data_IF_232647062004
#
_entry.id   IF_232647062004
#
_cell.length_a   1.000
_cell.length_b   1.000
_cell.length_c   1.000
_cell.angle_alpha   90.00
_cell.angle_beta   90.00
_cell.angle_gamma   90.00
#
_symmetry.space_group_name_H-M   'P 1'
#
loop_
_entity.id
_entity.type
_entity.pdbx_description
1 polymer ?
#
# COMPACT_ATOMS: atom_id res chain seq x y z
N UNK A 1 0.65 -8.66 12.59
CA UNK A 1 0.32 -7.61 11.17
C UNK A 1 -0.75 -6.57 11.69
N UNK A 2 -1.29 -5.57 11.56
CA UNK A 2 -2.18 -4.60 12.36
C UNK A 2 -3.83 -4.99 13.00
N UNK A 3 -3.94 -6.20 12.12
CA UNK A 3 -5.50 -7.02 12.47
C UNK A 3 -4.76 -7.84 13.99
N UNK A 4 -3.67 -8.79 13.70
CA UNK A 4 -3.23 -9.18 14.99
C UNK A 4 -3.51 -8.39 15.93
N UNK A 5 -2.75 -7.55 16.47
CA UNK A 5 -2.87 -6.42 17.37
C UNK A 5 -4.42 -5.62 17.78
N UNK A 6 -5.17 -5.79 16.82
CA UNK A 6 -6.17 -5.36 16.64
C UNK A 6 -7.01 -6.43 17.64
N UNK A 7 -6.90 -7.66 16.99
CA UNK A 7 -7.14 -8.71 18.10
C UNK A 7 -7.00 -8.89 19.36
N UNK A 8 -5.86 -8.85 19.64
CA UNK A 8 -5.30 -8.99 21.07
C UNK A 8 -5.13 -7.62 21.83
N UNK A 9 -5.84 -6.69 21.40
CA UNK A 9 -6.15 -5.37 22.38
C UNK A 9 -7.32 -5.46 22.81
N UNK A 10 -7.08 -4.95 24.33
CA UNK A 10 -8.05 -5.07 25.20
C UNK A 10 -8.21 -3.79 25.09
N UNK A 11 -9.22 -2.63 24.61
CA UNK A 11 -9.84 -1.18 24.37
C UNK A 11 -10.33 -0.67 25.87
N UNK A 12 -9.27 -0.06 26.72
CA UNK A 12 -10.12 0.59 27.94
C UNK A 12 -11.20 2.00 27.46
N UNK A 13 -12.28 2.52 28.32
CA UNK A 13 -13.11 3.11 27.37
C UNK A 13 -12.60 4.93 27.54
N UNK A 14 -11.24 5.04 27.71
CA UNK A 14 -10.47 6.09 27.34
C UNK A 14 -9.77 6.64 25.95
N UNK A 15 -10.31 5.21 25.35
CA UNK A 15 -9.65 5.18 23.41
C UNK A 15 -10.52 5.42 22.57
N UNK A 16 -10.01 6.07 21.67
CA UNK A 16 -10.79 6.85 20.78
C UNK A 16 -10.73 6.34 19.45
N UNK A 17 -11.66 6.36 18.48
CA UNK A 17 -11.12 5.35 17.11
C UNK A 17 -11.15 6.86 16.29
N UNK A 18 -9.98 6.78 15.31
CA UNK A 18 -9.77 7.88 14.43
C UNK A 18 -9.33 6.65 13.19
N UNK A 19 -10.37 7.10 12.28
CA UNK A 19 -10.45 6.67 11.11
C UNK A 19 -9.48 7.64 9.90
N UNK A 20 -8.76 7.04 9.01
CA UNK A 20 -7.69 7.99 7.87
C UNK A 20 -7.76 7.52 6.71
N UNK A 21 -8.39 8.51 5.36
CA UNK A 21 -8.19 8.11 4.53
C UNK A 21 -6.85 8.42 3.97
N UNK A 22 -6.43 7.82 2.89
CA UNK A 22 -5.30 8.30 1.58
C UNK A 22 -6.11 8.46 0.64
N UNK A 23 -5.78 10.27 0.32
CA UNK A 23 -6.03 10.74 -0.91
C UNK A 23 -5.55 10.14 -1.87
N UNK A 24 -6.10 9.73 -3.12
CA UNK A 24 -5.70 9.53 -3.98
C UNK A 24 -4.35 8.61 -4.23
N UNK A 25 -4.18 7.34 -3.63
CA UNK A 25 -3.26 6.42 -4.04
C UNK A 25 -2.79 5.81 -4.86
N UNK A 26 -3.78 5.70 -5.68
CA UNK A 26 -3.15 4.93 -7.11
C UNK A 26 -2.03 6.17 -8.16
N UNK A 27 -2.52 7.32 -7.81
CA UNK A 27 -2.53 8.49 -8.54
C UNK A 27 -0.64 9.23 -8.03
N UNK A 28 -0.97 9.25 -6.67
CA UNK A 28 0.58 10.03 -5.61
C UNK A 28 1.47 8.44 -5.67
N UNK A 29 1.36 7.09 -5.88
CA UNK A 29 2.39 6.47 -5.38
C UNK A 29 3.13 6.17 -6.68
N UNK A 30 4.61 5.96 -6.62
CA UNK A 30 5.29 6.34 -7.72
C UNK A 30 5.58 4.77 -8.12
N UNK A 31 5.65 4.32 -9.26
CA UNK A 31 5.75 3.21 -10.01
C UNK A 31 7.41 2.74 -9.29
N UNK A 32 8.45 3.74 -9.50
CA UNK A 32 9.83 2.70 -8.22
C UNK A 32 9.47 2.29 -6.76
N UNK A 33 8.69 3.38 -6.10
CA UNK A 33 8.50 3.08 -4.93
C UNK A 33 6.89 1.58 -4.90
N UNK A 34 6.81 1.60 -5.61
CA UNK A 34 5.88 0.25 -5.65
C UNK A 34 7.05 -0.87 -6.13
N UNK A 35 7.60 -0.92 -7.15
CA UNK A 35 8.63 -1.80 -7.69
C UNK A 35 9.44 -1.99 -6.30
N UNK A 36 9.63 -1.43 -5.87
CA UNK A 36 10.66 -1.26 -4.61
C UNK A 36 10.28 -2.10 -3.53
N UNK A 37 8.79 -1.78 -3.18
CA UNK A 37 7.99 -2.44 -2.09
C UNK A 37 7.44 -4.00 -2.96
N UNK A 38 7.44 -4.52 -3.42
CA UNK A 38 7.04 -5.62 -4.41
C UNK A 38 8.45 -6.37 -4.03
N UNK A 39 9.57 -6.02 -4.69
CA UNK A 39 10.86 -6.69 -4.50
C UNK A 39 10.95 -7.06 -2.74
N UNK A 40 11.10 -6.42 -2.13
CA UNK A 40 11.32 -6.52 -1.03
C UNK A 40 10.41 -7.97 -0.16
N UNK A 41 9.19 -7.90 -0.75
CA UNK A 41 8.11 -8.94 -0.12
C UNK A 41 8.59 -9.90 -1.04
N UNK A 42 8.63 -9.56 -2.14
CA UNK A 42 9.10 -11.15 -2.87
C UNK A 42 10.60 -11.76 -2.06
N UNK A 43 11.52 -11.20 -2.00
CA UNK A 43 12.77 -11.62 -1.18
C UNK A 43 12.67 -12.13 0.56
N UNK A 44 11.72 -11.50 0.69
CA UNK A 44 11.14 -11.93 2.20
C UNK A 44 10.39 -13.31 1.87
N UNK A 45 9.83 -13.25 1.16
CA UNK A 45 9.06 -14.18 1.09
C UNK A 45 8.86 -15.61 0.04
N UNK A 46 10.24 -15.18 -0.51
CA UNK A 46 10.68 -16.82 -1.57
C UNK A 46 10.25 -17.68 -2.24
N UNK A 47 10.56 -18.29 0.03
CA UNK A 47 9.61 -19.77 -0.76
C UNK A 47 8.80 -20.14 -0.01
N UNK A 48 7.78 -19.07 0.02
CA UNK A 48 6.14 -19.27 0.43
C UNK A 48 5.44 -19.30 -1.40
N UNK A 49 6.12 -17.82 -2.04
CA UNK A 49 5.40 -17.36 -3.08
C UNK A 49 5.48 -18.63 -4.29
N UNK A 50 4.42 -19.08 -4.78
CA UNK A 50 4.61 -19.66 -6.12
C UNK A 50 5.35 -18.81 -7.01
N UNK A 51 6.46 -18.96 -7.69
CA UNK A 51 6.93 -18.22 -8.41
C UNK A 51 6.76 -19.37 -10.03
N UNK A 52 6.42 -20.58 -10.13
CA UNK A 52 5.44 -20.72 -11.22
C UNK A 52 6.73 -20.96 -12.46
N UNK A 53 8.34 -21.24 -11.89
CA UNK A 53 9.47 -21.18 -12.48
C UNK A 53 10.29 -20.09 -13.57
N UNK A 54 9.89 -18.88 -12.59
CA UNK A 54 10.71 -17.26 -12.55
C UNK A 54 11.15 -16.96 -11.39
N UNK A 55 12.59 -16.48 -11.63
CA UNK A 55 13.27 -15.88 -11.09
C UNK A 55 12.52 -14.17 -10.26
N UNK A 56 13.13 -13.71 -9.37
CA UNK A 56 12.59 -12.94 -8.85
C UNK A 56 13.14 -11.31 -9.83
N UNK A 57 13.83 -11.96 -10.68
CA UNK A 57 14.62 -10.43 -11.23
C UNK A 57 13.74 -10.78 -12.62
N UNK A 58 13.47 -12.03 -13.38
CA UNK A 58 12.44 -11.92 -14.25
C UNK A 58 11.16 -11.52 -13.97
N UNK A 59 10.53 -11.60 -13.07
CA UNK A 59 9.43 -10.91 -12.60
C UNK A 59 9.54 -9.76 -12.25
N UNK A 60 10.32 -9.41 -11.97
CA UNK A 60 10.32 -7.50 -11.74
C UNK A 60 10.45 -7.15 -13.12
N UNK A 61 11.59 -7.61 -13.81
CA UNK A 61 11.37 -7.03 -15.43
C UNK A 61 10.39 -7.07 -15.96
N UNK A 62 9.31 -8.13 -15.78
CA UNK A 62 8.13 -8.10 -16.57
C UNK A 62 7.31 -7.60 -15.69
N UNK A 63 7.24 -7.00 -14.65
CA UNK A 63 6.19 -5.75 -13.79
C UNK A 63 6.86 -4.54 -14.42
N UNK A 64 7.70 -4.06 -14.48
CA UNK A 64 8.68 -3.09 -15.26
C UNK A 64 7.75 -2.36 -16.64
N UNK A 65 7.59 -3.63 -17.04
CA UNK A 65 7.15 -3.56 -18.27
C UNK A 65 5.77 -3.05 -18.63
N UNK A 66 5.38 -4.27 -17.71
CA UNK A 66 3.57 -3.60 -18.01
C UNK A 66 3.30 -2.41 -16.69
N UNK A 67 4.05 -1.83 -16.13
CA UNK A 67 3.71 -0.47 -15.65
C UNK A 67 4.17 0.50 -16.71
N UNK A 68 5.33 0.28 -17.70
CA UNK A 68 5.66 1.21 -18.66
C UNK A 68 4.66 1.67 -19.84
N UNK A 69 3.72 0.19 -20.04
CA UNK A 69 2.79 -0.20 -20.93
C UNK A 69 1.15 0.78 -20.71
N UNK A 70 1.29 2.01 -19.34
CA UNK A 70 0.34 2.89 -19.16
C UNK A 70 -0.18 3.33 -20.14
N UNK A 71 -1.04 3.44 -21.12
CA UNK A 71 -1.15 3.90 -22.10
C UNK A 71 -3.00 4.59 -21.97
N UNK A 72 -3.27 5.38 -22.16
CA UNK A 72 -4.66 6.04 -22.40
C UNK A 72 -5.40 6.88 -23.37
N UNK A 73 -6.58 6.82 -23.75
CA UNK A 73 -7.01 7.56 -24.97
C UNK A 73 -7.90 8.70 -24.43
N UNK A 74 -7.64 10.06 -24.67
CA UNK A 74 -8.03 11.38 -24.58
C UNK A 74 -8.50 12.15 -25.80
N UNK A 75 -9.91 12.35 -26.29
CA UNK A 75 -9.90 13.35 -27.26
C UNK A 75 -9.54 12.31 -28.69
N UNK A 76 -9.23 11.03 -28.81
CA UNK A 76 -8.67 10.62 -29.97
C UNK A 76 -7.30 10.34 -30.08
N UNK A 77 -6.91 11.48 -29.04
CA UNK A 77 -5.40 11.21 -28.56
C UNK A 77 -4.98 9.84 -27.62
N UNK A 78 -3.64 9.70 -27.52
CA UNK A 78 -2.88 8.47 -27.17
C UNK A 78 -2.17 9.37 -26.16
N UNK A 79 -1.80 9.02 -25.03
CA UNK A 79 -1.51 9.72 -23.75
C UNK A 79 -0.82 8.85 -22.83
N UNK A 80 0.97 8.76 -22.33
CA UNK A 80 1.58 7.63 -21.56
C UNK A 80 1.20 8.10 -20.07
N UNK A 81 0.63 6.91 -19.46
CA UNK A 81 0.79 7.92 -17.49
C UNK A 81 2.30 7.88 -17.01
N UNK A 82 3.18 8.56 -16.63
CA UNK A 82 4.37 9.45 -16.32
C UNK A 82 4.38 8.99 -14.69
N UNK A 83 3.00 9.27 -14.26
CA UNK A 83 3.04 8.72 -12.90
C UNK A 83 1.99 8.38 -11.97
N UNK A 84 2.04 7.61 -10.88
CA UNK A 84 1.05 7.07 -10.49
C UNK A 84 0.97 5.43 -11.32
N UNK A 85 -0.04 4.54 -10.48
CA UNK A 85 -0.63 3.49 -11.10
C UNK A 85 -1.59 3.86 -11.85
N UNK A 86 -1.34 2.44 -13.52
CA UNK A 86 -2.48 3.53 -13.79
C UNK A 86 -4.04 2.68 -13.16
N UNK A 87 -5.06 3.70 -12.71
CA UNK A 87 -6.37 2.58 -12.80
C UNK A 87 -7.01 2.47 -13.78
N UNK A 88 -7.27 1.03 -13.36
CA UNK A 88 -8.25 -0.20 -13.81
C UNK A 88 -6.84 -1.04 -14.56
N UNK A 89 -5.68 -1.13 -14.52
CA UNK A 89 -4.66 -2.10 -14.79
C UNK A 89 -5.09 -3.44 -13.38
N UNK A 90 -4.97 -4.21 -13.72
CA UNK A 90 -5.01 -5.42 -12.73
C UNK A 90 -3.82 -5.03 -11.84
N UNK A 91 -2.97 -5.06 -12.49
CA UNK A 91 -1.27 -4.60 -11.68
C UNK A 91 -1.43 -3.69 -10.59
N UNK A 92 -1.69 -3.16 -10.95
CA UNK A 92 -1.93 -1.45 -10.09
C UNK A 92 -2.88 -1.74 -9.20
N UNK A 93 -3.82 -2.39 -8.60
CA UNK A 93 -4.15 -3.18 -7.34
C UNK A 93 -3.32 -3.46 -6.47
N UNK A 94 -2.62 -5.00 -6.93
CA UNK A 94 -2.11 -5.83 -6.22
C UNK A 94 -0.20 -4.75 -5.76
N UNK A 95 -0.27 -4.22 -6.37
CA UNK A 95 0.58 -2.78 -6.62
C UNK A 95 0.96 -2.26 -5.28
N UNK A 96 -0.68 -1.39 -5.41
CA UNK A 96 -1.19 -0.71 -4.30
C UNK A 96 -0.94 -1.36 -3.07
N UNK A 97 -1.84 -2.50 -2.98
CA UNK A 97 -1.87 -3.17 -2.05
C UNK A 97 -0.62 -3.41 -0.84
N UNK A 98 0.38 -3.74 -1.85
CA UNK A 98 1.92 -4.67 -1.15
C UNK A 98 2.74 -3.09 -0.71
N UNK A 99 2.51 -1.82 -1.59
CA UNK A 99 2.90 -0.47 -1.04
C UNK A 99 2.69 -0.19 0.48
N UNK A 100 1.28 -0.16 0.55
CA UNK A 100 0.38 0.16 1.70
C UNK A 100 0.30 -0.66 3.14
N UNK A 101 0.67 -2.16 2.55
CA UNK A 101 1.34 -3.10 3.54
C UNK A 101 2.79 -2.51 4.31
N UNK A 102 3.52 -1.92 3.21
CA UNK A 102 5.03 -1.67 3.64
C UNK A 102 4.67 -0.09 4.27
N UNK A 103 3.71 0.76 3.99
CA UNK A 103 3.54 2.05 5.20
C UNK A 103 3.19 1.21 6.27
N UNK A 104 2.20 0.36 5.96
CA UNK A 104 1.82 0.17 7.68
C UNK A 104 2.67 -0.88 8.74
N UNK A 105 3.55 -0.97 8.44
CA UNK A 105 4.83 -1.69 9.12
C UNK A 105 5.60 -0.47 9.50
N UNK A 106 5.84 0.08 8.64
CA UNK A 106 6.46 1.40 8.98
C UNK A 106 5.69 2.66 10.05
N UNK A 107 4.30 2.85 9.74
CA UNK A 107 3.41 3.23 10.93
C UNK A 107 3.14 2.82 11.88
N UNK A 108 3.36 0.99 12.07
CA UNK A 108 2.89 0.37 13.30
C UNK A 108 4.26 0.24 14.28
N UNK A 109 5.87 0.30 13.12
CA UNK A 109 6.77 0.41 13.99
C UNK A 109 7.02 1.81 14.85
N UNK A 110 6.54 3.16 14.45
CA UNK A 110 6.39 4.39 14.91
C UNK A 110 5.50 4.02 16.23
N UNK A 111 4.68 2.67 16.90
CA UNK A 111 3.70 3.07 17.85
C UNK A 111 2.79 4.33 17.61
N UNK A 112 1.60 4.16 17.12
CA UNK A 112 0.74 5.30 16.72
C UNK A 112 0.37 4.84 18.35
N UNK A 113 0.29 6.27 18.90
CA UNK A 113 -0.13 5.99 20.56
C UNK A 113 -1.27 5.49 20.26
N UNK A 114 -2.67 4.71 20.99
CA UNK A 114 -3.62 5.62 21.18
C UNK A 114 -3.57 6.52 22.31
N UNK A 115 -4.71 7.90 21.19
CA UNK A 115 -4.63 8.64 22.02
C UNK A 115 -5.76 8.54 22.49
N UNK A 116 -5.27 9.09 24.03
CA UNK A 116 -6.70 9.04 25.01
C UNK A 116 -6.40 10.66 24.93
N UNK A 117 -8.26 11.33 24.33
CA UNK A 117 -8.73 12.42 24.64
C UNK A 117 -9.36 12.08 26.29
N UNK A 118 -8.68 12.99 27.03
CA UNK A 118 -9.78 13.17 28.14
C UNK A 118 -10.57 14.08 27.52
N UNK A 119 -11.81 13.67 27.31
CA UNK A 119 -13.49 14.57 27.53
C UNK A 119 -13.19 15.30 28.85
N UNK A 120 -12.38 16.49 29.14
CA UNK A 120 -13.18 17.47 30.15
C UNK A 120 -13.90 17.38 29.81
N UNK A 121 -15.52 17.43 30.66
CA UNK A 121 -16.76 17.37 30.50
C UNK A 121 -16.58 18.59 31.26
N UNK A 122 -16.71 19.66 30.54
CA UNK A 122 -17.46 21.08 30.34
C UNK A 122 -18.67 20.97 30.55
N UNK A 123 -18.74 20.73 32.45
CA UNK A 123 -20.33 21.60 32.81
C UNK A 123 -20.52 23.12 32.00
N UNK A 124 -20.68 23.87 31.83
CA UNK A 124 -22.15 24.57 32.01
C UNK A 124 -22.45 25.53 30.98
#
# INVERSE_FOLDING_TARGET
>A
MFLDRLRTMQPSSAYVMESFDVTALYTKVSNDSAMQAIFELLIQHEGEAGMYGFKIEQLMALLKECLRCSIFRWSGKYYSQIRGLAMGQQLARSLALVFMFKIEGTVLGLRPLPYCNEMVSGEM
#
